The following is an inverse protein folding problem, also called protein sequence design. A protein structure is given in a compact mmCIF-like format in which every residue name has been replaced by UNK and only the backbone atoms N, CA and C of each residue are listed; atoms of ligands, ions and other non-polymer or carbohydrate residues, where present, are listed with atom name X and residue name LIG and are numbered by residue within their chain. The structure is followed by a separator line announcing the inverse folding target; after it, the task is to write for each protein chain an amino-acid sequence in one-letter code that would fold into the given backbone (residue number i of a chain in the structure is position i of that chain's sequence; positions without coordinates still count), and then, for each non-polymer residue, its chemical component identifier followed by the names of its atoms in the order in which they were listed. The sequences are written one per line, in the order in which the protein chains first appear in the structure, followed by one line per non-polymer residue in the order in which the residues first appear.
data_IF_334123723060
#
_entry.id   IF_334123723060
#
_cell.length_a   1.000
_cell.length_b   1.000
_cell.length_c   1.000
_cell.angle_alpha   90.00
_cell.angle_beta   90.00
_cell.angle_gamma   90.00
#
_symmetry.space_group_name_H-M   'P 1'
#
loop_
_entity.id
_entity.type
_entity.pdbx_description
1 polymer ?
#
# COMPACT_ATOMS: atom_id res chain seq x y z
N UNK A 1 12.72 -32.80 31.29
CA UNK A 1 11.44 -31.90 32.16
C UNK A 1 12.74 -30.59 32.97
N UNK A 2 13.58 -30.77 33.45
CA UNK A 2 13.89 -29.80 34.57
C UNK A 2 14.29 -28.66 33.53
N UNK A 3 14.35 -28.31 32.37
CA UNK A 3 14.63 -27.02 31.60
C UNK A 3 13.26 -26.44 31.48
N UNK A 4 12.33 -27.16 31.20
CA UNK A 4 10.46 -26.94 31.19
C UNK A 4 10.27 -26.38 33.02
N UNK A 5 10.32 -26.88 33.75
CA UNK A 5 10.13 -26.20 35.31
C UNK A 5 10.88 -25.23 35.13
N UNK A 6 12.36 -24.62 35.04
CA UNK A 6 12.82 -23.34 35.04
C UNK A 6 12.35 -22.60 34.51
N UNK A 7 11.43 -22.77 33.40
CA UNK A 7 10.63 -21.35 33.02
C UNK A 7 9.54 -20.68 33.60
N UNK A 8 9.07 -21.48 34.59
CA UNK A 8 7.91 -21.16 35.80
C UNK A 8 8.81 -20.52 37.18
N UNK A 9 10.04 -20.61 36.71
CA UNK A 9 11.04 -20.13 38.46
C UNK A 9 11.26 -18.41 37.99
N UNK A 10 10.70 -17.89 38.86
CA UNK A 10 10.62 -16.41 39.04
C UNK A 10 12.52 -16.06 38.88
N UNK A 11 12.95 -15.39 38.15
CA UNK A 11 14.10 -15.01 37.97
C UNK A 11 14.79 -13.29 38.03
N UNK A 12 15.41 -12.85 38.69
CA UNK A 12 15.78 -11.61 38.40
C UNK A 12 16.23 -11.13 36.22
N UNK A 13 15.89 -9.93 36.69
CA UNK A 13 16.26 -10.09 35.17
C UNK A 13 16.19 -8.53 34.77
N UNK A 14 16.47 -7.82 33.57
CA UNK A 14 16.43 -6.59 32.38
C UNK A 14 15.41 -6.46 31.48
N UNK A 15 14.25 -5.67 31.38
CA UNK A 15 13.52 -6.22 30.35
C UNK A 15 13.41 -4.48 29.37
N UNK A 16 13.20 -4.32 28.38
CA UNK A 16 12.71 -3.27 27.95
C UNK A 16 11.72 -2.83 27.65
N UNK A 17 11.14 -1.43 28.07
CA UNK A 17 10.65 -0.79 27.91
C UNK A 17 10.22 0.47 27.47
N UNK A 18 9.39 1.62 26.78
CA UNK A 18 9.56 2.37 26.25
C UNK A 18 10.02 3.61 26.93
N UNK A 19 10.12 3.50 28.59
CA UNK A 19 10.73 4.11 29.24
C UNK A 19 12.37 3.98 29.60
N UNK A 20 13.21 3.08 29.27
CA UNK A 20 14.63 2.30 29.03
C UNK A 20 14.44 0.96 29.50
N UNK A 21 15.60 0.34 29.80
CA UNK A 21 15.29 -1.13 30.59
C UNK A 21 14.99 -0.93 32.39
N UNK A 22 14.41 -1.92 32.41
CA UNK A 22 13.87 -2.39 33.97
C UNK A 22 14.18 -3.50 34.24
N UNK A 23 14.87 -3.09 35.36
CA UNK A 23 15.16 -4.51 36.14
C UNK A 23 13.83 -4.91 36.90
N UNK A 24 13.86 -6.30 36.86
CA UNK A 24 12.22 -6.85 37.48
C UNK A 24 12.80 -8.17 37.91
N UNK A 25 11.53 -9.12 38.63
CA UNK A 25 11.50 -10.25 38.71
C UNK A 25 10.35 -10.96 38.05
N UNK A 26 10.58 -12.37 37.05
CA UNK A 26 9.49 -12.70 36.18
C UNK A 26 9.95 -13.84 36.36
N UNK A 27 8.80 -14.50 35.49
CA UNK A 27 9.47 -16.18 34.90
C UNK A 27 10.29 -16.13 33.38
N UNK A 28 11.13 -16.96 33.42
CA UNK A 28 11.54 -16.79 31.51
C UNK A 28 10.09 -17.03 30.76
N UNK A 29 8.74 -17.78 31.31
CA UNK A 29 7.92 -18.01 30.71
C UNK A 29 6.93 -16.36 30.42
N UNK A 30 7.08 -15.77 31.26
CA UNK A 30 6.30 -14.25 31.02
C UNK A 30 7.18 -13.46 30.27
N UNK A 31 8.64 -13.70 30.43
CA UNK A 31 9.40 -12.38 29.58
C UNK A 31 9.37 -12.87 28.31
N UNK A 32 9.40 -13.95 27.66
CA UNK A 32 8.58 -14.46 26.38
C UNK A 32 7.42 -13.72 26.20
N UNK A 33 6.10 -13.86 26.69
CA UNK A 33 5.20 -13.48 26.46
C UNK A 33 5.00 -12.00 26.68
N UNK A 34 5.74 -11.30 27.37
CA UNK A 34 6.43 -9.78 27.12
C UNK A 34 6.86 -9.47 26.24
N UNK A 35 7.64 -10.23 25.54
CA UNK A 35 8.51 -9.43 24.32
C UNK A 35 7.12 -9.79 23.12
N UNK A 36 6.91 -10.94 22.75
CA UNK A 36 6.21 -11.39 21.87
C UNK A 36 4.72 -9.88 22.31
N UNK A 37 4.19 -9.41 23.03
CA UNK A 37 3.43 -8.74 23.00
C UNK A 37 3.96 -7.42 22.32
N UNK A 38 4.92 -7.15 22.08
CA UNK A 38 5.26 -5.82 21.43
C UNK A 38 5.07 -6.13 19.87
N UNK A 39 4.46 -4.73 19.69
CA UNK A 39 4.25 -4.45 18.43
C UNK A 39 5.60 -4.02 17.33
N UNK A 40 6.02 -4.60 16.56
CA UNK A 40 7.30 -4.28 15.23
C UNK A 40 6.55 -3.56 14.23
N UNK A 41 7.39 -2.90 13.50
CA UNK A 41 6.90 -2.24 12.68
C UNK A 41 8.79 -2.32 11.73
N UNK A 42 8.09 -2.62 10.11
CA UNK A 42 9.23 -2.40 9.38
C UNK A 42 9.00 -1.28 8.22
N UNK A 43 9.46 0.46 8.42
CA UNK A 43 9.38 1.10 7.26
C UNK A 43 10.57 1.69 6.36
N UNK A 44 10.13 1.91 5.46
CA UNK A 44 11.38 1.92 4.41
C UNK A 44 10.94 3.39 3.20
N UNK A 45 11.33 4.50 2.91
CA UNK A 45 11.35 5.45 1.76
C UNK A 45 12.42 5.67 1.29
N UNK A 46 11.90 5.35 -0.41
CA UNK A 46 12.36 5.59 -0.95
C UNK A 46 12.51 7.13 -1.66
N UNK A 47 13.11 7.53 -3.29
CA UNK A 47 12.93 8.47 -4.26
C UNK A 47 12.74 7.73 -5.23
N UNK A 48 11.28 7.32 -5.70
CA UNK A 48 10.54 6.91 -7.25
C UNK A 48 11.70 6.87 -8.13
N UNK A 49 12.25 8.44 -8.61
CA UNK A 49 13.22 8.40 -9.57
C UNK A 49 14.28 7.96 -10.24
N UNK A 50 15.21 7.64 -8.73
CA UNK A 50 16.20 7.19 -8.58
C UNK A 50 16.68 5.85 -8.16
N UNK A 51 15.90 5.45 -7.26
CA UNK A 51 15.42 4.25 -6.37
C UNK A 51 16.90 4.27 -4.99
N UNK A 52 16.76 5.59 -4.84
CA UNK A 52 17.54 5.58 -3.38
C UNK A 52 16.97 5.67 -2.21
N UNK A 53 17.04 5.33 -1.45
CA UNK A 53 16.38 4.61 -0.32
C UNK A 53 16.96 5.73 0.88
N UNK A 54 15.89 6.26 1.15
CA UNK A 54 16.17 7.48 2.38
C UNK A 54 15.54 7.26 3.34
N UNK A 55 14.97 6.44 3.85
CA UNK A 55 14.69 5.79 5.17
C UNK A 55 14.32 4.45 4.76
N UNK A 56 15.19 3.58 6.05
CA UNK A 56 15.28 2.25 6.63
C UNK A 56 14.99 1.98 8.14
N UNK A 57 13.88 1.37 8.47
CA UNK A 57 13.52 1.49 9.68
C UNK A 57 12.94 -0.29 9.96
N UNK A 58 13.82 -0.75 10.37
CA UNK A 58 14.13 -2.02 10.46
C UNK A 58 13.36 -3.31 11.35
N UNK A 59 13.33 -2.00 12.68
CA UNK A 59 12.48 -2.96 13.86
C UNK A 59 12.58 -1.60 14.72
N UNK A 60 11.49 -1.42 16.14
CA UNK A 60 11.60 -0.84 17.02
C UNK A 60 12.32 -0.25 18.01
N UNK A 61 13.49 -1.55 18.19
CA UNK A 61 14.40 -1.16 19.03
C UNK A 61 15.38 -2.06 18.63
N UNK A 62 16.87 -1.80 18.35
CA UNK A 62 17.78 -2.96 17.86
C UNK A 62 18.15 -3.58 18.53
N UNK A 63 18.77 -3.00 20.00
CA UNK A 63 19.19 -3.53 21.36
C UNK A 63 18.33 -5.08 21.75
N UNK A 64 17.12 -4.78 21.81
CA UNK A 64 16.10 -5.94 21.65
C UNK A 64 15.51 -6.88 20.79
N UNK A 65 15.49 -6.17 19.49
CA UNK A 65 14.83 -6.74 18.89
C UNK A 65 15.56 -6.70 17.44
N UNK A 66 16.33 -7.70 16.92
CA UNK A 66 17.26 -7.57 15.76
C UNK A 66 16.84 -8.19 14.24
N UNK A 67 15.52 -8.71 14.36
CA UNK A 67 14.92 -8.77 12.91
C UNK A 67 14.24 -7.58 12.37
N UNK A 68 15.09 -7.57 11.13
CA UNK A 68 14.90 -6.47 9.94
C UNK A 68 13.64 -6.88 9.31
N UNK A 69 12.24 -6.05 9.48
CA UNK A 69 10.92 -6.21 9.06
C UNK A 69 11.19 -5.68 7.68
N UNK A 70 12.48 -4.60 7.40
CA UNK A 70 11.99 -4.06 5.76
C UNK A 70 13.10 -5.19 4.67
N UNK A 71 13.76 -5.86 5.10
CA UNK A 71 14.46 -6.68 3.51
C UNK A 71 14.33 -7.92 3.64
N UNK A 72 13.96 -8.53 5.54
CA UNK A 72 13.47 -9.81 5.50
C UNK A 72 12.52 -10.26 5.75
N UNK A 73 11.68 -9.41 6.52
CA UNK A 73 10.13 -9.76 6.81
C UNK A 73 8.88 -9.54 6.15
N UNK A 74 9.08 -10.38 5.05
CA UNK A 74 7.98 -10.92 4.45
C UNK A 74 6.43 -11.21 4.88
N UNK A 75 5.69 -10.29 4.96
CA UNK A 75 4.38 -10.56 5.67
C UNK A 75 3.33 -10.23 4.75
N UNK A 76 1.80 -10.89 5.18
CA UNK A 76 0.85 -10.84 4.32
C UNK A 76 0.34 -9.04 4.14
N UNK A 77 0.41 -9.35 2.99
CA UNK A 77 0.36 -7.34 2.32
C UNK A 77 -1.19 -7.21 2.75
N UNK A 78 -2.48 -8.28 2.14
CA UNK A 78 -3.38 -8.03 2.43
C UNK A 78 -4.26 -7.11 1.19
N UNK A 79 -4.78 -5.85 1.56
CA UNK A 79 -5.72 -4.73 0.59
C UNK A 79 -4.35 -3.82 -0.53
N UNK A 80 -3.42 -4.01 0.42
CA UNK A 80 -1.91 -3.20 -0.73
C UNK A 80 -1.93 -4.25 -1.78
N UNK A 81 -2.32 -5.10 -1.66
CA UNK A 81 -1.50 -6.35 -3.43
C UNK A 81 -2.97 -5.51 -4.83
N UNK A 82 -4.12 -4.91 -4.45
CA UNK A 82 -5.13 -4.77 -5.07
C UNK A 82 -4.59 -4.00 -6.38
N UNK A 83 -4.00 -3.03 -6.06
CA UNK A 83 -3.17 -1.76 -7.15
C UNK A 83 -2.94 -2.62 -8.16
N UNK A 84 -1.95 -3.93 -7.75
CA UNK A 84 -0.83 -4.96 -8.93
C UNK A 84 -2.64 -5.61 -9.56
N UNK A 85 -3.22 -5.47 -9.55
CA UNK A 85 -4.47 -6.64 -9.82
C UNK A 85 -5.44 -5.14 -10.92
N UNK A 86 -5.90 -4.31 -10.15
CA UNK A 86 -5.75 -2.81 -11.01
C UNK A 86 -5.32 -2.68 -11.82
N UNK A 87 -4.14 -2.58 -12.28
CA UNK A 87 -2.84 -2.25 -13.03
C UNK A 87 -2.99 -3.27 -14.18
N UNK A 88 -2.86 -4.86 -13.90
CA UNK A 88 -3.24 -5.77 -14.77
C UNK A 88 -4.43 -5.46 -15.48
N UNK A 89 -5.41 -5.11 -14.74
CA UNK A 89 -6.66 -5.54 -15.56
C UNK A 89 -6.78 -3.85 -16.19
N UNK A 90 -6.49 -3.08 -16.22
CA UNK A 90 -6.29 -1.53 -16.97
C UNK A 90 -5.57 -1.63 -18.18
N UNK A 91 -4.60 -2.35 -17.97
CA UNK A 91 -2.82 -2.59 -18.79
C UNK A 91 -3.65 -3.67 -20.12
N UNK A 92 -4.24 -4.99 -19.78
CA UNK A 92 -4.74 -5.44 -20.92
C UNK A 92 -6.30 -5.70 -20.97
N UNK A 93 -6.94 -5.12 -20.06
CA UNK A 93 -8.56 -4.96 -20.63
C UNK A 93 -8.90 -3.46 -20.91
N UNK A 94 -7.84 -2.67 -21.16
CA UNK A 94 -7.94 -0.80 -21.18
C UNK A 94 -9.39 -0.64 -20.52
N UNK A 95 -9.41 -1.33 -19.09
CA UNK A 95 -10.31 -0.15 -18.32
C UNK A 95 -9.95 1.13 -17.91
N UNK A 96 -10.93 2.03 -17.47
CA UNK A 96 -10.73 2.90 -17.12
C UNK A 96 -11.12 3.08 -15.41
N UNK A 97 -10.50 3.90 -14.68
CA UNK A 97 -10.89 4.48 -13.62
C UNK A 97 -12.50 4.70 -13.25
N UNK A 98 -12.85 5.33 -14.22
CA UNK A 98 -14.24 5.67 -13.77
C UNK A 98 -15.13 4.67 -14.81
N UNK A 99 -14.48 3.38 -14.70
CA UNK A 99 -15.36 2.31 -15.76
C UNK A 99 -16.38 1.60 -14.35
N UNK A 100 -17.58 0.78 -14.76
CA UNK A 100 -18.68 0.70 -13.57
C UNK A 100 -18.54 -0.50 -13.73
N UNK A 101 -18.34 -1.58 -12.58
CA UNK A 101 -18.68 -3.32 -12.03
C UNK A 101 -19.32 -2.81 -11.02
N UNK A 102 -20.33 -4.01 -10.49
CA UNK A 102 -21.13 -4.19 -9.77
C UNK A 102 -20.31 -5.14 -8.47
N UNK A 103 -20.29 -3.88 -7.16
CA UNK A 103 -19.91 -5.20 -6.23
C UNK A 103 -21.49 -5.87 -5.85
N UNK A 104 -21.11 -7.39 -5.94
CA UNK A 104 -21.93 -7.99 -5.36
C UNK A 104 -21.32 -9.20 -4.99
N UNK A 105 -22.48 -9.99 -4.80
CA UNK A 105 -22.09 -11.64 -4.04
C UNK A 105 -21.23 -12.27 -5.43
N UNK A 106 -19.91 -12.94 -5.46
CA UNK A 106 -19.17 -13.54 -6.27
C UNK A 106 -18.48 -14.57 -6.07
N UNK A 107 -18.92 -15.72 -6.38
CA UNK A 107 -18.23 -17.34 -6.09
C UNK A 107 -17.34 -17.72 -7.22
N UNK A 108 -16.19 -17.64 -7.18
CA UNK A 108 -15.43 -18.52 -8.33
C UNK A 108 -15.51 -19.98 -7.82
N UNK A 109 -15.96 -20.91 -8.90
CA UNK A 109 -16.02 -22.26 -8.69
C UNK A 109 -14.78 -23.04 -8.66
N UNK A 110 -14.74 -24.27 -7.82
CA UNK A 110 -13.77 -25.08 -7.66
C UNK A 110 -13.01 -25.52 -9.51
N UNK A 111 -12.09 -25.48 -8.87
CA UNK A 111 -11.09 -25.62 -10.54
C UNK A 111 -10.66 -25.01 -11.19
N UNK A 112 -11.09 -23.83 -11.15
CA UNK A 112 -10.53 -22.70 -11.83
C UNK A 112 -9.73 -21.52 -11.33
N UNK A 113 -8.74 -21.63 -12.25
CA UNK A 113 -7.34 -21.37 -11.53
C UNK A 113 -6.52 -22.00 -10.43
N UNK A 114 -7.13 -23.78 -10.37
CA UNK A 114 -6.97 -24.30 -9.99
C UNK A 114 -7.17 -24.30 -8.35
N UNK A 115 -8.32 -23.78 -8.05
CA UNK A 115 -8.66 -23.81 -6.73
C UNK A 115 -9.30 -24.88 -6.02
N UNK A 116 -9.05 -25.62 -5.23
CA UNK A 116 -9.49 -26.53 -4.53
C UNK A 116 -10.73 -26.55 -3.67
N UNK A 117 -11.48 -25.69 -4.05
CA UNK A 117 -12.69 -25.50 -3.28
C UNK A 117 -13.60 -24.00 -3.76
N UNK A 118 -14.80 -24.02 -4.25
CA UNK A 118 -15.57 -22.51 -3.99
C UNK A 118 -15.06 -21.54 -3.30
N UNK A 119 -14.44 -20.76 -3.79
CA UNK A 119 -14.14 -19.76 -3.13
C UNK A 119 -15.24 -18.57 -3.55
N UNK A 120 -16.02 -18.15 -2.29
CA UNK A 120 -16.62 -16.90 -1.91
C UNK A 120 -16.56 -15.55 -1.28
N UNK A 121 -15.75 -14.80 -1.62
CA UNK A 121 -14.99 -13.55 -1.00
C UNK A 121 -15.96 -13.11 -0.26
N UNK A 122 -15.92 -12.49 0.36
CA UNK A 122 -16.83 -11.06 1.27
C UNK A 122 -16.17 -10.05 1.64
N UNK A 123 -17.02 -9.01 1.56
CA UNK A 123 -16.34 -7.22 1.78
C UNK A 123 -16.22 -7.12 3.39
N UNK A 124 -15.12 -6.96 3.50
CA UNK A 124 -15.29 -6.55 4.96
C UNK A 124 -15.88 -5.78 6.06
N UNK A 125 -17.08 -4.46 5.23
CA UNK A 125 -18.23 -4.08 5.16
C UNK A 125 -19.29 -5.17 5.64
N UNK A 126 -19.50 -6.27 4.82
CA UNK A 126 -20.59 -7.66 4.96
C UNK A 126 -21.56 -6.75 3.94
N UNK A 127 -21.28 -5.63 3.88
CA UNK A 127 -22.31 -4.97 2.54
C UNK A 127 -21.75 -5.07 0.89
N UNK A 128 -23.20 -4.85 0.13
CA UNK A 128 -22.77 -4.87 -1.08
C UNK A 128 -23.39 -3.41 -1.79
N UNK A 129 -22.74 -2.53 -2.39
CA UNK A 129 -23.07 -1.11 -2.78
C UNK A 129 -23.48 -1.03 -4.37
N UNK A 130 -23.66 -2.48 -4.36
CA UNK A 130 -24.47 -2.41 -6.56
C UNK A 130 -23.35 -1.91 -7.13
N UNK A 131 -23.56 -1.29 -8.40
CA UNK A 131 -22.87 -0.44 -9.29
C UNK A 131 -21.87 0.70 -8.48
N UNK A 132 -20.51 0.41 -8.95
CA UNK A 132 -19.62 1.82 -8.54
C UNK A 132 -18.39 1.68 -9.23
N UNK A 133 -17.72 2.52 -9.39
CA UNK A 133 -16.72 3.23 -10.70
C UNK A 133 -15.69 1.96 -10.18
N UNK A 134 -13.95 1.81 -10.84
CA UNK A 134 -12.92 1.56 -10.27
C UNK A 134 -12.18 2.25 -8.98
N UNK A 135 -11.98 3.05 -9.30
CA UNK A 135 -12.07 4.20 -8.58
C UNK A 135 -12.80 4.24 -7.05
N UNK A 136 -13.92 4.25 -6.68
CA UNK A 136 -14.67 3.85 -5.59
C UNK A 136 -14.12 2.86 -5.16
N UNK A 137 -14.40 1.72 -5.76
CA UNK A 137 -13.91 0.14 -5.90
C UNK A 137 -12.40 0.12 -5.26
N UNK A 138 -11.33 0.57 -5.47
CA UNK A 138 -10.43 0.83 -4.97
C UNK A 138 -10.32 1.44 -3.61
N UNK A 139 -11.07 2.61 -3.97
CA UNK A 139 -10.94 3.64 -2.51
C UNK A 139 -11.54 2.80 -1.15
N UNK A 140 -12.51 2.51 -1.73
CA UNK A 140 -13.06 1.45 -0.80
C UNK A 140 -12.24 0.36 0.19
N UNK A 141 -11.12 -0.40 -1.09
CA UNK A 141 -10.95 -1.83 -1.06
C UNK A 141 -11.88 -2.58 -1.24
N UNK A 142 -12.95 -2.33 -1.61
CA UNK A 142 -14.03 -3.73 -2.39
C UNK A 142 -12.95 -4.96 -2.50
N UNK A 143 -13.74 -6.16 -1.71
CA UNK A 143 -13.12 -7.12 -1.76
C UNK A 143 -13.94 -7.97 -2.78
N UNK A 144 -15.02 -8.20 -3.37
CA UNK A 144 -16.03 -8.81 -4.47
C UNK A 144 -15.24 -7.89 -5.79
N UNK A 145 -15.09 -6.76 -6.22
CA UNK A 145 -14.86 -6.30 -7.42
C UNK A 145 -13.05 -6.68 -7.43
N UNK A 146 -12.45 -6.59 -6.89
CA UNK A 146 -11.03 -7.52 -6.74
C UNK A 146 -10.84 -8.31 -7.06
N UNK A 147 -11.91 -9.51 -6.55
CA UNK A 147 -11.99 -10.92 -7.06
C UNK A 147 -12.69 -11.12 -8.80
N UNK A 148 -13.46 -9.66 -8.69
CA UNK A 148 -14.49 -10.23 -10.71
C UNK A 148 -13.20 -9.46 -11.26
N UNK A 149 -11.74 -8.70 -10.72
CA UNK A 149 -11.14 -8.26 -11.97
C UNK A 149 -10.18 -9.23 -11.86
N UNK A 150 -9.48 -9.98 -11.17
CA UNK A 150 -8.90 -11.39 -11.02
C UNK A 150 -9.48 -12.18 -11.58
N UNK A 151 -10.54 -12.17 -11.56
CA UNK A 151 -11.32 -13.23 -12.21
C UNK A 151 -11.46 -13.33 -13.86
N UNK A 152 -11.08 -12.06 -14.66
CA UNK A 152 -11.09 -11.22 -15.95
C UNK A 152 -9.81 -11.80 -16.39
N UNK A 153 -8.32 -11.08 -15.28
CA UNK A 153 -7.17 -11.45 -16.06
C UNK A 153 -6.55 -12.24 -15.80
N UNK A 154 -6.66 -13.22 -14.55
CA UNK A 154 -6.38 -14.39 -14.04
C UNK A 154 -5.02 -14.01 -13.44
N UNK A 155 -4.46 -14.85 -12.31
CA UNK A 155 -3.67 -15.02 -11.58
C UNK A 155 -2.14 -14.98 -12.11
N UNK A 156 -2.08 -15.77 -12.61
CA UNK A 156 -0.37 -15.97 -13.53
C UNK A 156 -0.18 -14.05 -14.32
N UNK A 157 -1.07 -13.77 -15.15
CA UNK A 157 -0.81 -11.92 -15.47
C UNK A 157 -0.41 -11.31 -14.12
N UNK A 158 -1.38 -10.86 -13.13
CA UNK A 158 -0.92 -10.18 -12.23
C UNK A 158 0.76 -10.67 -11.37
N UNK A 159 0.53 -11.56 -11.57
CA UNK A 159 2.25 -12.69 -10.77
C UNK A 159 3.37 -12.48 -11.24
N UNK A 160 3.35 -12.26 -13.06
CA UNK A 160 3.88 -11.61 -14.03
C UNK A 160 4.36 -10.03 -13.90
N UNK A 161 3.24 -9.47 -13.36
CA UNK A 161 3.02 -7.63 -13.61
C UNK A 161 3.90 -7.74 -12.10
N UNK A 162 3.83 -8.02 -11.35
CA UNK A 162 4.21 -8.07 -9.88
C UNK A 162 5.58 -8.50 -9.97
N UNK A 163 6.32 -8.73 -10.23
CA UNK A 163 7.59 -9.49 -10.50
C UNK A 163 8.03 -8.85 -11.63
N UNK A 164 7.68 -8.23 -13.00
CA UNK A 164 8.01 -7.33 -13.34
C UNK A 164 8.86 -5.91 -12.66
N UNK A 165 7.86 -5.54 -12.00
CA UNK A 165 7.35 -4.75 -10.68
C UNK A 165 8.49 -5.05 -9.26
N UNK A 166 9.88 -5.99 -9.70
CA UNK A 166 10.71 -6.17 -8.84
C UNK A 166 10.69 -6.71 -7.85
N UNK A 167 9.31 -7.27 -7.39
CA UNK A 167 9.02 -8.30 -6.15
C UNK A 167 9.44 -9.81 -6.19
N UNK A 168 10.63 -9.47 -5.09
CA UNK A 168 11.38 -10.97 -5.46
C UNK A 168 10.68 -12.34 -4.64
N UNK A 169 9.57 -12.06 -3.93
CA UNK A 169 9.08 -13.07 -3.11
C UNK A 169 8.44 -14.09 -3.78
N UNK A 170 8.08 -15.29 -3.33
CA UNK A 170 7.50 -15.99 -4.26
C UNK A 170 6.40 -15.86 -3.70
N UNK A 171 5.11 -15.37 -5.24
CA UNK A 171 3.70 -15.31 -5.54
C UNK A 171 3.39 -16.41 -5.67
N UNK A 172 2.19 -16.70 -5.27
CA UNK A 172 1.30 -18.04 -5.18
C UNK A 172 0.43 -18.10 -6.65
N UNK A 173 0.13 -18.47 -7.38
CA UNK A 173 -0.56 -17.98 -8.53
C UNK A 173 -2.29 -18.31 -8.50
N UNK A 174 -2.33 -17.85 -7.45
CA UNK A 174 -3.97 -17.57 -6.73
C UNK A 174 -4.91 -16.95 -6.84
N UNK A 175 -5.93 -17.21 -6.90
CA UNK A 175 -7.22 -16.37 -6.96
C UNK A 175 -7.05 -15.37 -6.23
N UNK A 176 -6.60 -16.22 -4.37
CA UNK A 176 -6.74 -15.49 -3.04
C UNK A 176 -5.83 -14.11 -3.27
N UNK A 177 -4.73 -13.91 -4.48
CA UNK A 177 -3.58 -13.12 -3.99
C UNK A 177 -4.19 -11.74 -4.17
N UNK A 178 -5.80 -11.98 -5.12
CA UNK A 178 -6.27 -10.84 -4.96
C UNK A 178 -6.77 -9.86 -3.63
N UNK A 179 -6.93 -10.38 -2.53
CA UNK A 179 -7.11 -10.31 -1.62
C UNK A 179 -5.74 -9.81 -0.56
N UNK A 180 -4.51 -10.27 -1.35
CA UNK A 180 -3.53 -10.11 -0.70
C UNK A 180 -2.98 -11.58 0.35
N UNK A 181 -3.80 -12.59 0.05
CA UNK A 181 -3.09 -13.74 0.45
C UNK A 181 -1.68 -14.10 -0.16
N UNK A 182 -0.67 -13.10 0.42
CA UNK A 182 0.87 -13.67 0.08
C UNK A 182 1.21 -12.58 0.66
N UNK A 183 3.06 -13.20 1.16
CA UNK A 183 3.70 -12.10 1.76
C UNK A 183 4.81 -11.74 1.03
N UNK A 184 5.39 -10.35 1.24
CA UNK A 184 5.95 -9.59 0.36
C UNK A 184 6.52 -9.01 1.75
N UNK A 185 7.96 -8.40 1.68
CA UNK A 185 8.74 -7.73 2.42
C UNK A 185 8.27 -6.09 1.91
N UNK A 186 8.53 -5.38 3.20
CA UNK A 186 7.99 -3.88 2.60
C UNK A 186 9.05 -3.13 1.91
N UNK A 187 10.62 -3.64 1.63
CA UNK A 187 11.41 -3.07 0.58
C UNK A 187 10.97 -3.55 -0.93
N UNK A 188 10.03 -4.64 -1.17
CA UNK A 188 9.69 -5.27 -2.50
C UNK A 188 8.32 -4.25 -2.91
N UNK A 189 7.71 -4.03 -1.28
CA UNK A 189 6.36 -3.25 -1.78
C UNK A 189 6.84 -2.09 -2.19
N UNK A 190 7.62 -0.97 -1.31
CA UNK A 190 8.05 0.08 -2.12
C UNK A 190 8.45 0.07 -3.05
N UNK A 191 9.52 -0.18 -3.54
CA UNK A 191 9.74 -0.36 -5.04
C UNK A 191 8.34 -0.38 -6.24
N UNK A 192 8.08 -1.35 -5.88
CA UNK A 192 6.70 -1.64 -6.63
C UNK A 192 5.82 -0.28 -6.86
N UNK A 193 5.44 -0.12 -6.11
CA UNK A 193 4.73 1.21 -5.65
C UNK A 193 5.41 2.82 -6.35
N UNK A 194 6.31 2.57 -5.69
CA UNK A 194 7.44 3.94 -6.66
C UNK A 194 7.39 4.27 -8.08
N UNK A 195 7.08 2.80 -8.55
CA UNK A 195 6.97 2.54 -10.29
C UNK A 195 5.69 3.63 -10.61
N UNK A 196 4.94 3.12 -9.96
CA UNK A 196 3.50 4.53 -10.20
C UNK A 196 3.68 5.83 -10.25
N UNK A 197 4.39 6.10 -9.42
CA UNK A 197 4.92 7.60 -9.03
C UNK A 197 6.12 7.76 -10.36
N UNK A 198 6.88 7.09 -10.33
CA UNK A 198 8.14 7.05 -11.61
C UNK A 198 7.52 6.97 -12.91
N UNK A 199 6.17 7.35 -13.09
CA UNK A 199 5.09 7.30 -14.43
C UNK A 199 5.66 5.71 -15.21
N UNK A 200 6.07 4.91 -14.71
CA UNK A 200 5.86 3.27 -14.94
C UNK A 200 7.43 2.59 -14.73
N UNK A 201 8.08 3.93 -14.49
CA UNK A 201 9.88 3.28 -14.51
C UNK A 201 10.12 2.69 -13.00
N UNK A 202 10.19 1.42 -13.32
CA UNK A 202 10.90 0.39 -11.75
C UNK A 202 11.92 0.83 -11.58
N UNK A 203 12.66 1.18 -10.61
CA UNK A 203 13.76 1.48 -9.96
C UNK A 203 14.30 0.54 -9.05
N UNK A 204 15.37 -0.12 -8.97
CA UNK A 204 15.89 -0.78 -8.26
C UNK A 204 16.61 -0.54 -6.94
N UNK A 205 15.87 -0.50 -5.46
CA UNK A 205 16.43 0.16 -4.26
C UNK A 205 18.09 0.25 -4.11
N UNK A 206 18.68 1.41 -3.94
CA UNK A 206 19.78 1.02 -3.49
C UNK A 206 20.45 2.13 -2.35
N UNK A 207 20.93 1.62 -1.37
CA UNK A 207 21.92 2.33 -0.24
C UNK A 207 23.22 2.55 -0.17
N UNK A 208 23.57 2.70 -1.17
CA UNK A 208 25.32 2.73 -1.55
C UNK A 208 24.93 3.42 -2.82
N UNK A 209 25.41 4.79 -2.87
CA UNK A 209 25.91 5.43 -3.91
C UNK A 209 26.85 5.53 -4.44
N UNK A 210 28.35 5.73 -3.32
CA UNK A 210 29.66 5.70 -3.52
C UNK A 210 30.29 5.14 -2.98
N UNK A 211 31.46 4.39 -3.39
CA UNK A 211 32.12 4.01 -2.49
C UNK A 211 33.95 4.73 -3.13
N UNK A 212 34.93 6.04 -1.89
CA UNK A 212 35.83 5.79 -2.84
C UNK A 212 36.90 5.37 -1.73
N UNK A 213 38.03 5.30 -2.24
CA UNK A 213 39.68 5.14 -1.38
C UNK A 213 39.82 6.45 -0.55
N UNK A 214 40.97 6.23 0.47
CA UNK A 214 41.48 7.61 1.10
C UNK A 214 41.71 8.16 0.37
N UNK A 215 42.48 8.52 -0.70
CA UNK A 215 42.94 9.19 -2.11
C UNK A 215 41.93 9.96 -2.78
N UNK A 216 40.40 9.43 -2.75
CA UNK A 216 39.54 9.87 -3.88
C UNK A 216 38.99 9.15 -4.89
N UNK A 217 39.98 8.03 -5.20
CA UNK A 217 39.78 7.05 -6.18
C UNK A 217 38.51 6.12 -5.98
N UNK A 218 37.63 6.45 -6.91
CA UNK A 218 36.47 6.08 -6.82
C UNK A 218 36.57 4.46 -6.99
N UNK A 219 36.42 3.41 -6.20
CA UNK A 219 36.34 1.77 -6.56
C UNK A 219 34.68 1.55 -6.45
N UNK A 220 33.68 1.96 -6.31
CA UNK A 220 32.23 2.06 -6.80
C UNK A 220 31.68 3.25 -6.91
N UNK A 221 30.67 3.22 -8.10
CA UNK A 221 29.61 3.94 -8.20
C UNK A 221 28.27 3.83 -8.52
N UNK A 222 27.26 3.50 -7.93
CA UNK A 222 26.13 3.22 -8.23
C UNK A 222 25.47 3.48 -9.41
N UNK A 223 25.11 2.32 -10.68
CA UNK A 223 24.70 2.95 -12.06
C UNK A 223 23.30 2.64 -11.65
N UNK A 224 22.31 3.50 -11.45
CA UNK A 224 20.63 3.04 -11.11
C UNK A 224 20.28 1.99 -12.33
N UNK A 225 19.74 0.93 -11.51
CA UNK A 225 18.92 -0.29 -12.10
C UNK A 225 17.68 -0.29 -12.22
N UNK A 226 17.34 0.02 -14.13
CA UNK A 226 16.11 0.49 -14.28
C UNK A 226 15.40 -0.46 -15.17
N UNK A 227 13.72 -0.48 -15.27
CA UNK A 227 12.93 -1.15 -16.47
C UNK A 227 11.92 -0.44 -16.61
N UNK A 228 11.60 0.07 -17.76
CA UNK A 228 10.16 -0.26 -18.05
C UNK A 228 8.82 -1.40 -17.76
N UNK A 229 8.22 -0.53 -17.32
CA UNK A 229 7.14 -1.89 -16.88
C UNK A 229 5.46 -1.45 -17.23
N UNK A 230 5.52 -0.33 -17.15
CA UNK A 230 3.84 0.23 -17.42
C UNK A 230 4.16 1.73 -18.73
N UNK A 231 2.56 1.55 -18.94
CA UNK A 231 3.14 2.84 -19.65
C UNK A 231 2.53 4.31 -18.81
N UNK A 232 2.86 5.46 -19.44
CA UNK A 232 2.69 6.58 -18.40
C UNK A 232 0.97 6.61 -17.84
N UNK A 233 0.17 6.62 -18.83
CA UNK A 233 -0.90 6.22 -18.73
C UNK A 233 -1.72 5.23 -18.01
N UNK A 234 -1.26 4.87 -18.28
CA UNK A 234 -1.68 3.09 -16.90
C UNK A 234 -0.84 3.32 -15.60
N UNK A 235 0.28 3.92 -15.41
CA UNK A 235 0.49 4.36 -14.00
C UNK A 235 -0.01 5.73 -13.77
N UNK A 236 -0.49 6.79 -14.76
CA UNK A 236 -1.12 7.65 -13.75
C UNK A 236 -2.47 7.41 -13.61
N UNK A 237 -3.36 6.45 -14.88
CA UNK A 237 -4.47 5.69 -13.72
C UNK A 237 -4.56 5.11 -13.26
N UNK A 238 -3.71 4.25 -12.73
CA UNK A 238 -3.55 3.73 -11.04
C UNK A 238 -3.04 4.91 -9.53
N UNK A 239 -2.18 6.24 -10.40
CA UNK A 239 -2.13 7.14 -9.09
C UNK A 239 -3.20 7.33 -8.54
N UNK A 240 -4.58 7.85 -10.16
CA UNK A 240 -5.43 8.46 -9.52
C UNK A 240 -6.67 7.77 -8.95
N UNK A 241 -6.51 5.78 -9.14
CA UNK A 241 -7.72 5.13 -8.11
C UNK A 241 -6.74 5.28 -6.79
N UNK A 242 -5.64 5.61 -6.41
CA UNK A 242 -5.00 5.73 -5.30
C UNK A 242 -5.17 6.70 -4.79
N UNK A 243 -5.30 7.90 -4.94
CA UNK A 243 -5.81 8.96 -5.01
C UNK A 243 -6.98 9.05 -4.42
N UNK A 244 -8.11 8.85 -5.37
CA UNK A 244 -9.33 8.12 -4.47
C UNK A 244 -9.55 7.59 -3.18
N UNK A 245 -8.01 6.83 -2.65
CA UNK A 245 -8.26 5.81 -1.42
C UNK A 245 -8.16 6.99 -0.07
N UNK A 246 -7.04 7.99 -0.47
CA UNK A 246 -6.41 8.70 0.40
C UNK A 246 -7.62 10.40 0.66
N UNK A 247 -8.41 10.47 -0.81
CA UNK A 247 -9.44 11.34 -0.72
C UNK A 247 -10.31 11.23 0.10
N UNK A 248 -11.36 10.07 -0.16
CA UNK A 248 -12.82 9.34 0.47
C UNK A 248 -12.63 7.91 0.67
N UNK A 249 -11.54 7.27 0.47
CA UNK A 249 -11.36 5.85 1.03
C UNK A 249 -11.05 5.68 2.24
N UNK A 250 -10.36 4.18 2.51
CA UNK A 250 -10.05 4.05 3.56
C UNK A 250 -8.68 4.80 3.99
N UNK A 251 -8.40 5.60 3.25
CA UNK A 251 -6.55 6.31 3.77
C UNK A 251 -7.56 7.46 3.85
N UNK A 252 -8.61 7.94 3.96
CA UNK A 252 -8.97 8.93 4.12
C UNK A 252 -9.05 10.52 5.69
N UNK A 253 -8.23 9.19 6.34
CA UNK A 253 -7.76 9.92 7.46
C UNK A 253 -6.88 10.97 7.41
N UNK A 254 -5.90 10.78 6.48
CA UNK A 254 -5.06 11.87 5.98
C UNK A 254 -5.77 13.03 5.93
N UNK A 255 -6.90 13.23 5.98
CA UNK A 255 -7.47 14.27 4.99
C UNK A 255 -7.85 15.24 6.24
N UNK A 256 -8.47 14.60 7.19
CA UNK A 256 -9.76 14.91 8.58
C UNK A 256 -8.95 15.19 9.79
N UNK A 257 -9.75 16.28 10.10
CA UNK A 257 -9.45 17.16 11.23
C UNK A 257 -9.40 16.00 12.80
N UNK A 258 -10.45 15.16 12.80
CA UNK A 258 -10.77 14.55 14.14
C UNK A 258 -11.28 13.35 13.86
N UNK A 259 -10.75 12.45 14.52
CA UNK A 259 -10.89 11.13 14.56
C UNK A 259 -11.78 10.62 16.42
N UNK A 260 -12.08 11.88 16.57
CA UNK A 260 -12.45 11.63 17.91
C UNK A 260 -11.26 11.32 19.05
N UNK A 261 -11.35 11.77 20.45
CA UNK A 261 -10.70 12.35 21.77
C UNK A 261 -9.13 10.54 21.24
N UNK A 262 -9.99 9.67 21.50
CA UNK A 262 -9.20 8.19 21.27
C UNK A 262 -7.98 8.54 20.23
N UNK A 263 -8.52 8.52 19.05
CA UNK A 263 -7.65 9.00 17.81
C UNK A 263 -6.65 9.75 17.83
N UNK A 264 -6.95 11.19 18.59
CA UNK A 264 -6.17 12.21 18.97
C UNK A 264 -4.67 11.32 19.80
N UNK A 265 -4.81 10.87 20.68
CA UNK A 265 -3.98 10.09 21.74
C UNK A 265 -3.34 9.07 21.16
N UNK A 266 -3.68 8.09 20.33
CA UNK A 266 -2.99 7.08 19.80
C UNK A 266 -2.54 7.32 17.98
N UNK A 267 -2.73 8.37 17.75
CA UNK A 267 -2.52 8.25 16.13
C UNK A 267 -1.82 9.41 15.51
N UNK A 268 -1.87 10.70 16.48
CA UNK A 268 -1.35 11.80 16.16
C UNK A 268 -2.25 12.85 15.42
N UNK A 269 -3.52 12.35 15.16
CA UNK A 269 -4.18 13.33 14.44
C UNK A 269 -4.70 14.67 14.96
N UNK A 270 -4.97 15.77 14.47
CA UNK A 270 -4.84 15.90 12.55
C UNK A 270 -3.83 15.67 11.43
N UNK A 271 -3.87 15.12 10.91
CA UNK A 271 -2.27 16.09 9.90
C UNK A 271 -3.46 16.78 8.76
N UNK A 272 -4.11 16.39 8.34
CA UNK A 272 -4.88 17.43 7.81
C UNK A 272 -4.20 18.12 6.35
N UNK A 273 -3.53 17.44 5.90
CA UNK A 273 -2.93 17.51 4.48
C UNK A 273 -3.69 17.70 3.32
N UNK A 274 -3.52 18.61 2.71
CA UNK A 274 -4.05 19.69 1.31
C UNK A 274 -3.62 18.75 -0.17
N UNK A 275 -2.61 18.50 0.04
CA UNK A 275 -1.49 17.94 -1.38
C UNK A 275 -2.02 17.04 -1.78
N UNK A 276 -2.55 16.74 -3.17
CA UNK A 276 -2.80 15.15 -3.57
C UNK A 276 -1.30 14.11 -3.01
N UNK A 277 -1.81 12.86 -2.69
CA UNK A 277 -1.45 11.77 -1.85
C UNK A 277 -1.82 10.40 -2.83
N UNK A 278 -0.80 9.91 -3.23
CA UNK A 278 -1.98 8.85 -4.13
C UNK A 278 -0.81 7.74 -2.45
N UNK A 279 -2.62 6.33 -2.07
CA UNK A 279 -1.59 5.50 -1.69
C UNK A 279 -2.74 4.54 -1.35
N UNK A 280 -1.94 3.46 -0.35
CA UNK A 280 -3.16 1.85 -0.23
C UNK A 280 -2.93 1.49 1.28
N UNK A 281 -4.13 1.18 2.02
CA UNK A 281 -4.35 0.92 3.12
C UNK A 281 -3.68 -0.93 2.62
N UNK A 282 -3.38 -1.62 3.75
CA UNK A 282 -3.33 -2.88 3.76
C UNK A 282 -3.92 -3.65 5.37
N UNK A 283 -5.05 -4.95 5.35
CA UNK A 283 -4.75 -5.39 6.44
C UNK A 283 -5.35 -6.81 6.46
N UNK A 284 -4.66 -7.15 7.02
CA UNK A 284 -4.35 -9.15 6.59
C UNK A 284 -5.96 -9.85 7.61
N UNK A 285 -6.13 -11.28 6.93
CA UNK A 285 -6.94 -11.59 7.63
C UNK A 285 -6.37 -11.64 9.38
N UNK A 286 -7.47 -11.56 10.22
CA UNK A 286 -7.15 -11.65 11.63
C UNK A 286 -6.97 -10.21 12.36
N UNK A 287 -6.30 -9.34 11.50
CA UNK A 287 -6.04 -7.95 11.69
C UNK A 287 -4.70 -8.11 12.43
N UNK A 288 -3.99 -9.16 11.56
CA UNK A 288 -2.37 -9.46 12.40
C UNK A 288 -1.42 -8.49 11.71
N UNK A 289 -1.78 -7.93 10.96
CA UNK A 289 -0.76 -6.92 9.93
C UNK A 289 -1.70 -5.49 9.15
N UNK A 290 -1.40 -4.66 9.49
CA UNK A 290 -1.26 -3.24 9.02
C UNK A 290 -0.41 -2.56 8.38
N UNK A 291 -0.59 -2.48 7.20
CA UNK A 291 0.07 -1.56 5.99
C UNK A 291 -0.43 -0.18 5.77
N UNK A 292 0.16 0.48 5.63
CA UNK A 292 0.12 1.57 4.49
C UNK A 292 1.27 2.00 3.45
N UNK A 293 0.99 2.12 2.17
CA UNK A 293 1.95 2.17 1.78
C UNK A 293 1.09 3.77 0.77
N UNK A 294 2.00 4.94 1.16
CA UNK A 294 1.61 6.15 0.37
C UNK A 294 2.87 7.08 0.34
N UNK A 295 3.26 7.70 -0.96
CA UNK A 295 3.73 8.53 -2.15
C UNK A 295 3.37 9.97 -2.70
N UNK A 296 3.99 11.12 -3.11
CA UNK A 296 4.22 11.83 -3.69
C UNK A 296 5.02 11.74 -4.75
N UNK A 297 4.99 12.93 -6.15
CA UNK A 297 5.87 12.67 -7.03
C UNK A 297 7.56 12.28 -6.72
N UNK A 298 7.80 13.06 -5.53
CA UNK A 298 9.16 12.66 -5.47
C UNK A 298 9.65 11.49 -4.20
N UNK A 299 8.73 11.06 -3.56
CA UNK A 299 9.09 10.01 -2.24
C UNK A 299 7.58 9.27 -2.28
N UNK A 300 7.57 7.76 -2.36
CA UNK A 300 7.37 6.54 -1.87
C UNK A 300 7.31 5.86 -0.67
N UNK A 301 6.71 5.70 0.02
CA UNK A 301 7.27 5.32 2.05
C UNK A 301 5.88 4.31 2.04
N UNK A 302 6.33 3.06 2.75
CA UNK A 302 6.04 1.57 3.09
C UNK A 302 6.17 1.60 4.34
N UNK A 303 4.95 1.47 4.97
CA UNK A 303 4.65 1.36 6.51
C UNK A 303 4.37 -0.35 6.88
N UNK A 304 5.27 -0.92 7.61
CA UNK A 304 4.64 -2.15 8.31
C UNK A 304 4.25 -2.15 9.89
N UNK A 305 2.90 -2.54 10.62
CA UNK A 305 2.84 -2.68 11.66
C UNK A 305 2.42 -4.09 12.30
N UNK A 306 2.49 -4.66 13.21
CA UNK A 306 2.15 -5.89 13.50
C UNK A 306 3.00 -6.58 14.66
N UNK A 307 2.82 -8.07 15.14
CA UNK A 307 3.29 -8.89 16.15
C UNK A 307 4.43 -9.86 14.99
N UNK A 308 5.65 -10.18 15.54
CA UNK A 308 6.20 -11.14 15.33
C UNK A 308 5.50 -12.24 14.85
N UNK A 309 4.72 -12.71 15.92
CA UNK A 309 4.22 -14.10 16.38
C UNK A 309 2.54 -13.46 15.49
N UNK A 310 2.31 -14.42 14.40
CA UNK A 310 0.74 -13.55 13.56
C UNK A 310 -0.42 -14.19 14.71
N UNK A 311 -0.33 -15.16 15.34
CA UNK A 311 -1.45 -15.46 15.99
C UNK A 311 -1.73 -14.06 17.52
N UNK A 312 -0.77 -13.41 17.61
CA UNK A 312 -1.25 -12.27 17.94
C UNK A 312 -1.24 -11.11 17.08
N UNK A 313 -2.90 -10.45 17.36
CA UNK A 313 -3.42 -9.67 16.56
C UNK A 313 -4.71 -8.91 17.71
N UNK A 314 -4.97 -7.84 17.13
CA UNK A 314 -6.01 -6.89 17.54
C UNK A 314 -7.07 -7.70 17.70
N UNK A 315 -8.24 -7.78 18.46
CA UNK A 315 -9.72 -8.44 18.59
C UNK A 315 -10.32 -7.77 17.28
N UNK A 316 -10.46 -6.62 16.90
CA UNK A 316 -11.03 -5.70 16.02
C UNK A 316 -11.01 -5.54 14.98
N UNK A 317 -11.48 -5.29 14.09
CA UNK A 317 -10.94 -4.42 12.52
C UNK A 317 -10.61 -3.06 12.68
N UNK A 318 -11.57 -2.60 13.68
CA UNK A 318 -11.16 -1.12 13.85
C UNK A 318 -9.58 -0.44 14.75
N UNK A 319 -9.54 -1.55 15.40
CA UNK A 319 -7.77 -1.34 16.01
C UNK A 319 -6.92 -1.82 15.03
N UNK A 320 -6.78 -2.91 14.67
CA UNK A 320 -5.84 -3.69 13.65
C UNK A 320 -6.00 -3.36 12.28
N UNK A 321 -6.57 -2.30 11.56
CA UNK A 321 -6.53 -2.17 10.41
C UNK A 321 -5.02 -1.24 9.80
N UNK A 322 -4.96 -1.07 8.84
CA UNK A 322 -3.58 -0.22 8.12
C UNK A 322 -3.75 1.45 8.24
N UNK A 323 -5.23 1.44 8.48
CA UNK A 323 -5.06 3.15 8.63
C UNK A 323 -5.61 3.39 10.13
N UNK A 324 -5.53 2.69 11.09
CA UNK A 324 -5.14 2.59 12.86
C UNK A 324 -3.47 2.22 13.03
N UNK A 325 -2.87 1.21 12.46
CA UNK A 325 -1.65 0.82 12.63
C UNK A 325 -0.39 1.34 12.10
N UNK A 326 -0.38 1.09 10.71
CA UNK A 326 0.35 2.21 9.75
C UNK A 326 0.46 3.22 9.39
N UNK A 327 -0.54 3.86 9.09
CA UNK A 327 -1.27 5.10 8.08
C UNK A 327 -0.46 6.40 9.21
N UNK A 328 -0.63 5.66 10.43
CA UNK A 328 -0.23 7.30 11.70
C UNK A 328 1.46 7.45 11.87
N UNK A 329 2.08 6.22 11.50
CA UNK A 329 3.51 6.73 11.21
C UNK A 329 3.56 7.76 10.45
N UNK A 330 3.26 6.82 9.23
CA UNK A 330 3.28 7.73 7.69
C UNK A 330 2.75 9.24 7.44
N UNK A 331 1.73 9.74 7.97
CA UNK A 331 1.21 10.62 8.29
C UNK A 331 2.06 11.63 9.25
N UNK A 332 2.65 11.01 10.74
CA UNK A 332 3.65 11.66 10.93
C UNK A 332 4.98 12.66 10.83
N UNK A 333 5.16 11.37 10.06
CA UNK A 333 6.87 11.57 9.05
C UNK A 333 6.30 12.68 8.24
N UNK A 334 5.54 12.27 7.42
CA UNK A 334 5.08 13.62 6.49
C UNK A 334 5.02 15.26 7.10
N UNK A 335 4.17 15.17 8.25
CA UNK A 335 3.92 16.30 8.74
C UNK A 335 5.65 16.70 9.19
N UNK A 336 6.21 16.43 9.39
CA UNK A 336 7.84 16.41 9.57
C UNK A 336 8.53 16.99 8.52
N UNK A 337 8.11 15.95 7.47
CA UNK A 337 9.21 16.26 5.78
C UNK A 337 8.57 17.90 5.48
N UNK A 338 6.89 18.24 5.36
CA UNK A 338 6.81 19.07 5.20
C UNK A 338 7.07 20.67 5.99
N UNK A 339 7.01 20.42 7.36
CA UNK A 339 7.40 21.48 8.36
C UNK A 339 9.04 21.27 7.79
N UNK A 340 10.08 21.14 6.94
CA UNK A 340 11.25 21.19 6.91
C UNK A 340 11.31 21.46 5.28
N UNK A 341 11.55 22.60 4.98
CA UNK A 341 11.54 23.12 3.41
C UNK A 341 13.00 22.26 2.58
N UNK A 342 14.23 22.12 3.40
CA UNK A 342 15.35 21.32 3.09
C UNK A 342 15.32 20.30 2.24
N UNK A 343 14.47 19.45 2.85
CA UNK A 343 14.02 18.15 2.59
C UNK A 343 13.01 17.98 0.84
N UNK A 344 12.69 19.20 0.74
CA UNK A 344 11.95 19.24 -1.37
C UNK A 344 11.07 18.18 -1.21
N UNK A 345 10.74 17.89 0.02
CA UNK A 345 9.31 16.85 -0.36
C UNK A 345 8.08 17.29 -1.20
N UNK A 346 7.60 16.70 -2.38
CA UNK A 346 6.89 17.63 -3.22
C UNK A 346 5.24 17.58 -2.34
N UNK A 347 4.82 18.83 -2.71
CA UNK A 347 3.45 19.05 -2.10
C UNK A 347 2.56 18.76 -3.88
N UNK A 348 3.08 19.12 -4.76
CA UNK A 348 2.50 19.39 -6.11
C UNK A 348 1.90 18.23 -6.62
N UNK A 349 1.03 18.27 -7.51
CA UNK A 349 0.43 16.81 -8.20
C UNK A 349 1.44 16.02 -8.93
N UNK A 350 1.02 14.93 -8.94
CA UNK A 350 2.12 13.54 -9.88
C UNK A 350 1.48 14.49 -11.26
N UNK A 351 2.76 13.90 -12.35
CA UNK A 351 2.79 14.32 -13.56
C UNK A 351 1.61 13.95 -14.33
N UNK A 352 0.71 14.74 -14.87
CA UNK A 352 -0.60 14.31 -16.33
C UNK A 352 0.20 14.06 -17.09
N UNK A 353 0.34 12.83 -18.01
CA UNK A 353 0.86 12.70 -19.64
C UNK A 353 -0.11 13.28 -19.98
N UNK A 354 0.49 14.44 -21.31
CA UNK A 354 0.22 15.10 -22.36
C UNK A 354 -1.23 14.54 -23.28
N UNK A 355 -1.03 13.76 -23.43
CA UNK A 355 -2.13 12.46 -24.33
C UNK A 355 -2.43 11.78 -23.52
N UNK A 356 -2.98 11.50 -22.33
CA UNK A 356 -3.71 10.57 -21.47
C UNK A 356 -4.94 9.64 -22.17
N UNK A 357 -4.59 8.93 -22.75
CA UNK A 357 -5.95 8.19 -23.72
C UNK A 357 -6.82 7.64 -22.53
N UNK A 358 -6.45 7.25 -21.29
CA UNK A 358 -7.25 6.45 -20.17
C UNK A 358 -8.21 7.57 -19.17
N UNK A 359 -9.31 7.40 -19.40
CA UNK A 359 -10.20 8.37 -18.64
C UNK A 359 -10.09 8.04 -17.17
N UNK A 360 -9.75 9.00 -16.40
CA UNK A 360 -9.55 9.30 -14.54
C UNK A 360 -10.06 10.22 -14.42
N UNK A 361 -10.54 11.20 -15.09
CA UNK A 361 -11.66 11.66 -14.47
C UNK A 361 -13.11 11.83 -14.53
N UNK A 362 -13.55 11.03 -13.26
CA UNK A 362 -14.96 10.25 -13.06
C UNK A 362 -16.07 11.00 -13.02
N UNK A 363 -16.05 11.99 -12.95
CA UNK A 363 -16.75 13.27 -12.71
C UNK A 363 -16.64 14.25 -13.84
N UNK A 364 -17.46 14.55 -15.19
CA UNK A 364 -16.88 16.05 -15.95
C UNK A 364 -18.24 17.15 -15.52
N UNK A 365 -18.57 18.13 -15.20
CA UNK A 365 -19.30 18.89 -15.37
C UNK A 365 -20.22 18.79 -16.69
N UNK A 366 -21.41 18.63 -16.73
CA UNK A 366 -22.43 18.58 -17.98
C UNK A 366 -21.62 19.92 -18.92
N UNK A 367 -20.83 20.17 -19.73
CA UNK A 367 -21.45 21.16 -20.97
C UNK A 367 -22.58 21.89 -20.86
N UNK A 368 -22.36 22.68 -20.31
CA UNK A 368 -23.79 23.61 -20.56
C UNK A 368 -24.12 23.64 -22.05
N UNK A 369 -24.84 22.91 -22.48
CA UNK A 369 -25.59 23.28 -24.06
C UNK A 369 -25.66 24.72 -24.17
N UNK A 370 -25.37 25.38 -25.11
CA UNK A 370 -25.61 26.62 -25.39
C UNK A 370 -26.97 26.15 -25.91
N UNK A 371 -28.21 26.81 -25.32
CA UNK A 371 -29.97 26.80 -24.88
C UNK A 371 -30.15 27.86 -26.38
N UNK A 372 -29.01 28.78 -26.84
CA UNK A 372 -28.43 29.94 -27.72
C UNK A 372 -28.37 29.55 -29.36
N UNK A 373 -27.83 28.44 -29.26
CA UNK A 373 -27.65 27.43 -30.13
C UNK A 373 -28.51 27.46 -31.58
N UNK A 374 -29.02 28.12 -32.16
CA UNK A 374 -30.01 28.00 -33.30
C UNK A 374 -29.34 26.91 -34.67
N UNK A 375 -30.20 26.23 -34.77
CA UNK A 375 -29.92 25.25 -36.24
C UNK A 375 -29.90 25.77 -37.03
N UNK A 376 -29.08 26.29 -37.66
CA UNK A 376 -29.24 26.83 -39.03
C UNK A 376 -30.18 25.75 -39.85
N UNK A 377 -31.23 25.42 -40.59
CA UNK A 377 -31.79 24.67 -41.64
C UNK A 377 -30.85 24.71 -42.47
N UNK A 378 -29.78 23.90 -42.71
CA UNK A 378 -29.42 22.79 -43.66
C UNK A 378 -30.32 23.09 -45.28
N UNK A 379 -30.19 23.97 -45.54
CA UNK A 379 -31.20 24.19 -47.14
C UNK A 379 -30.49 22.81 -48.54
N UNK A 380 -29.86 21.85 -48.18
CA UNK A 380 -29.63 20.84 -48.96
C UNK A 380 -30.56 19.95 -48.86
N UNK A 381 -31.66 19.62 -48.95
CA UNK A 381 -32.89 18.55 -49.63
C UNK A 381 -33.86 19.15 -50.62
N UNK A 382 -33.29 19.77 -51.60
CA UNK A 382 -34.95 19.92 -52.68
C UNK A 382 -33.79 19.87 -54.28
N UNK A 383 -33.06 19.07 -54.77
CA UNK A 383 -32.93 18.88 -56.39
C UNK A 383 -33.86 18.16 -56.85
N UNK A 384 -34.69 18.69 -57.33
CA UNK A 384 -35.65 18.13 -58.23
C UNK A 384 -35.53 17.44 -59.71
#
# INVERSE_FOLDING_TARGET
EQIKKSFDVKTKMSVFTWKGEKDTIMTPKDSIIYYKHFLQTGVMAMEPQTGYVKVWVGGINYKHFQYDHVGQGARQVGSTFKPFVYATAIEQLKMSPCDSIYDSPFTMPKGRYGIDADWTPKNSSGNYRGLVTLKSALANSINTVSAKLMDKVGPHAVVDLTKKLGVSSNIPERPAIALGAVEITVSDMVAAYSTFANQGVYMKPQVITKIEDKNGVVLYESIPESKDVLSKDVSYAIIKLLEGVTESGSGARLRYGSGGPTYKRVTGLPYAFLNPIAGKTGTSQNNSDGWFIGMVPNLAMGVWVGNEDRSAHFKSTQMGQGATMALPIWGLFMKKCYADDKLNVSQKPFERPANLSIKVDCWAPKKVADSTAVEEPTTEEFDF
#
